data_IF_432786295172
#
_entry.id   IF_432786295172
#
_cell.length_a   1.000
_cell.length_b   1.000
_cell.length_c   1.000
_cell.angle_alpha   90.00
_cell.angle_beta   90.00
_cell.angle_gamma   90.00
#
_symmetry.space_group_name_H-M   'P 1'
#
loop_
_entity.id
_entity.type
_entity.pdbx_description
1 polymer ?
#
# COMPACT_ATOMS: atom_id res chain seq x y z
N UNK A 1 21.39 29.79 23.58
CA UNK A 1 22.11 28.29 23.02
C UNK A 1 20.49 27.46 22.61
N UNK A 2 19.62 27.43 23.45
CA UNK A 2 18.53 26.52 23.59
C UNK A 2 17.20 27.80 22.67
N UNK A 3 17.26 28.62 23.21
CA UNK A 3 16.52 30.08 22.05
C UNK A 3 17.03 29.91 20.69
N UNK A 4 18.06 29.69 20.70
CA UNK A 4 18.67 30.04 19.17
C UNK A 4 18.35 28.80 18.39
N UNK A 5 18.30 27.72 19.00
CA UNK A 5 17.93 26.74 18.63
C UNK A 5 16.17 26.07 17.74
N UNK A 6 15.45 26.82 19.22
CA UNK A 6 14.34 26.87 19.05
C UNK A 6 13.95 27.46 17.82
N UNK A 7 14.54 29.35 17.47
CA UNK A 7 14.24 30.16 16.68
C UNK A 7 14.37 29.50 15.18
N UNK A 8 15.93 28.80 15.11
CA UNK A 8 16.63 28.11 13.57
C UNK A 8 16.07 26.97 13.48
N UNK A 9 15.08 26.25 14.35
CA UNK A 9 14.51 24.97 14.15
C UNK A 9 12.61 25.47 13.49
N UNK A 10 12.46 26.55 14.23
CA UNK A 10 11.10 26.73 13.82
C UNK A 10 10.37 25.78 14.82
N UNK A 11 10.84 25.46 16.13
CA UNK A 11 9.91 24.84 16.98
C UNK A 11 9.03 25.20 17.68
N UNK A 12 7.94 25.00 17.96
CA UNK A 12 6.91 25.36 19.25
C UNK A 12 6.72 24.32 20.55
N UNK A 13 6.37 25.23 21.19
CA UNK A 13 6.45 24.45 22.39
C UNK A 13 5.37 23.40 22.87
N UNK A 14 5.47 21.99 22.94
CA UNK A 14 4.38 21.03 23.12
C UNK A 14 4.19 21.55 24.82
N UNK A 15 2.89 22.28 24.93
CA UNK A 15 2.25 22.61 26.01
C UNK A 15 0.86 21.38 26.20
N UNK A 16 0.87 20.23 25.73
CA UNK A 16 0.03 19.19 25.93
C UNK A 16 0.41 18.08 26.86
N UNK A 17 -0.77 18.12 27.91
CA UNK A 17 -0.36 17.72 28.81
C UNK A 17 -0.47 15.59 28.58
N UNK A 18 0.96 15.30 29.23
CA UNK A 18 0.76 13.81 29.18
C UNK A 18 -0.65 13.00 30.09
N UNK A 19 -1.03 12.22 29.21
CA UNK A 19 -1.92 11.08 29.61
C UNK A 19 -1.54 10.09 29.99
N UNK A 20 0.04 10.02 29.60
CA UNK A 20 0.28 8.49 29.95
C UNK A 20 1.62 8.87 30.43
N UNK A 21 2.23 8.14 31.54
CA UNK A 21 3.18 8.63 32.55
C UNK A 21 4.28 7.45 32.32
N UNK A 22 5.06 6.92 33.11
CA UNK A 22 6.07 5.97 32.90
C UNK A 22 5.41 5.01 34.40
N UNK A 23 4.98 6.01 35.07
CA UNK A 23 4.23 5.00 36.38
C UNK A 23 3.02 4.05 36.27
N UNK A 24 2.24 4.41 34.75
CA UNK A 24 0.95 4.03 34.59
C UNK A 24 1.30 2.96 33.53
N UNK A 25 2.41 2.57 33.26
CA UNK A 25 2.95 1.00 32.26
C UNK A 25 3.63 0.20 33.77
N UNK A 26 3.21 -1.15 33.62
CA UNK A 26 3.45 -2.16 34.82
C UNK A 26 4.29 -2.89 33.78
N UNK A 27 4.66 -4.20 34.56
CA UNK A 27 5.81 -4.72 33.98
C UNK A 27 5.07 -5.96 33.32
N UNK A 28 4.05 -6.23 33.62
CA UNK A 28 2.67 -7.16 32.94
C UNK A 28 2.13 -6.95 31.76
N UNK A 29 2.13 -5.75 31.48
CA UNK A 29 1.51 -5.38 30.39
C UNK A 29 2.44 -5.13 28.84
N UNK A 30 1.49 -5.27 28.27
CA UNK A 30 2.10 -5.42 26.36
C UNK A 30 2.09 -3.90 25.98
N UNK A 31 3.10 -3.67 25.22
CA UNK A 31 3.13 -2.58 24.19
C UNK A 31 2.96 -3.10 22.90
N UNK A 32 2.19 -2.48 22.45
CA UNK A 32 1.92 -2.43 21.32
C UNK A 32 2.09 -1.47 20.18
N UNK A 33 3.09 -0.90 19.05
CA UNK A 33 3.05 -0.09 18.10
C UNK A 33 2.03 0.05 16.67
N UNK A 34 1.66 0.82 17.12
CA UNK A 34 0.54 1.30 15.76
C UNK A 34 0.97 2.16 14.92
N UNK A 35 1.48 2.22 13.57
CA UNK A 35 1.33 2.79 12.30
C UNK A 35 0.45 3.00 11.28
N UNK A 36 -0.38 4.34 11.59
CA UNK A 36 -1.74 5.12 11.57
C UNK A 36 -0.78 6.03 9.97
N UNK A 37 -1.78 5.81 9.12
CA UNK A 37 -1.37 7.16 7.96
C UNK A 37 -2.36 8.38 8.96
N UNK A 38 -1.43 9.45 8.10
CA UNK A 38 -1.63 10.56 9.02
C UNK A 38 -3.40 10.81 8.77
N UNK A 39 -4.00 10.54 7.33
CA UNK A 39 -5.01 10.85 7.27
C UNK A 39 -6.21 10.52 7.90
N UNK A 40 -6.03 9.03 8.56
CA UNK A 40 -6.90 8.81 9.90
C UNK A 40 -6.99 9.65 10.99
N UNK A 41 -7.75 10.02 11.65
CA UNK A 41 -8.10 10.88 12.80
C UNK A 41 -7.69 9.55 13.63
N UNK A 42 -7.24 9.44 14.90
CA UNK A 42 -7.04 8.42 15.90
C UNK A 42 -8.44 8.56 16.50
N UNK A 43 -8.91 9.30 17.08
CA UNK A 43 -10.22 9.17 17.56
C UNK A 43 -11.17 8.14 16.76
N UNK A 44 -11.34 7.77 15.69
CA UNK A 44 -11.87 6.93 15.06
C UNK A 44 -11.84 5.64 15.08
N UNK A 45 -11.26 5.13 16.12
CA UNK A 45 -10.77 3.83 16.27
C UNK A 45 -11.22 3.71 17.40
N UNK A 46 -12.44 4.39 17.89
CA UNK A 46 -12.85 4.63 19.47
C UNK A 46 -14.25 3.67 19.21
N UNK A 47 -14.11 2.67 20.01
CA UNK A 47 -15.01 1.18 19.85
C UNK A 47 -15.25 0.38 18.14
N UNK A 48 -13.86 0.20 18.02
CA UNK A 48 -13.26 -0.32 16.49
C UNK A 48 -12.51 -1.83 17.49
N UNK A 49 -12.65 -3.14 17.20
CA UNK A 49 -12.01 -4.36 17.44
C UNK A 49 -11.05 -4.13 16.47
N UNK A 50 -9.91 -4.49 16.76
CA UNK A 50 -8.50 -5.04 15.74
C UNK A 50 -8.05 -6.08 16.53
N UNK A 51 -7.80 -7.43 15.66
CA UNK A 51 -6.75 -8.47 16.32
C UNK A 51 -5.89 -8.66 16.50
N UNK A 52 -5.06 -8.21 17.39
CA UNK A 52 -3.22 -7.77 17.00
C UNK A 52 -2.70 -9.28 16.55
N UNK A 53 -1.66 -9.15 15.74
CA UNK A 53 -0.95 -10.62 15.18
C UNK A 53 -1.81 -11.02 13.69
N UNK A 54 -2.89 -10.79 13.66
CA UNK A 54 -3.42 -10.84 12.53
C UNK A 54 -3.92 -9.68 11.62
N UNK A 55 -4.39 -10.12 10.52
CA UNK A 55 -4.94 -9.10 9.54
C UNK A 55 -6.56 -9.21 9.95
N UNK A 56 -6.76 -7.63 9.81
CA UNK A 56 -7.82 -6.59 9.90
C UNK A 56 -8.66 -5.81 8.71
N UNK A 57 -9.72 -5.89 8.33
CA UNK A 57 -10.23 -4.87 7.40
C UNK A 57 -11.30 -3.97 8.32
N UNK A 58 -11.27 -2.98 8.40
CA UNK A 58 -11.66 -1.55 8.96
C UNK A 58 -11.90 0.08 8.00
N UNK A 59 -13.57 0.28 8.28
CA UNK A 59 -14.14 1.12 7.24
C UNK A 59 -13.86 2.17 8.63
N UNK A 60 -13.04 3.65 7.52
CA UNK A 60 -13.33 4.69 8.41
C UNK A 60 -13.73 6.03 7.75
N UNK A 61 -15.16 6.83 7.87
CA UNK A 61 -15.74 7.37 6.68
C UNK A 61 -15.87 6.54 5.19
N UNK A 62 -15.72 6.55 4.32
CA UNK A 62 -15.44 5.95 3.09
C UNK A 62 -14.41 4.96 2.20
N UNK A 63 -13.60 5.00 3.20
CA UNK A 63 -12.14 4.50 2.74
C UNK A 63 -12.12 3.15 3.54
N UNK A 64 -11.85 1.99 3.19
CA UNK A 64 -11.36 0.76 2.92
C UNK A 64 -9.97 0.41 4.18
N UNK A 65 -9.92 0.65 5.04
CA UNK A 65 -8.53 0.01 5.66
C UNK A 65 -8.23 -1.23 5.56
N UNK A 66 -6.75 -1.77 5.97
CA UNK A 66 -6.45 -2.99 6.31
C UNK A 66 -5.14 -3.03 7.13
N UNK A 67 -4.67 -4.00 8.50
CA UNK A 67 -3.62 -3.98 9.20
C UNK A 67 -2.92 -5.32 8.88
N UNK A 68 -1.98 -5.11 8.99
CA UNK A 68 -0.21 -6.06 8.11
C UNK A 68 0.13 -5.77 9.62
N UNK A 69 0.17 -7.04 10.67
CA UNK A 69 0.76 -7.09 11.70
C UNK A 69 1.76 -8.09 11.39
N UNK A 70 2.94 -7.24 11.78
CA UNK A 70 4.71 -8.11 11.96
C UNK A 70 4.66 -8.92 13.23
N UNK A 71 4.28 -9.69 13.22
CA UNK A 71 4.98 -10.45 14.43
C UNK A 71 6.45 -9.81 15.13
N UNK A 72 7.20 -9.04 16.36
CA UNK A 72 7.70 -8.54 16.38
C UNK A 72 9.14 -9.60 16.26
N UNK A 73 9.84 -9.21 15.30
CA UNK A 73 11.29 -10.05 15.35
C UNK A 73 12.32 -9.89 16.86
N UNK A 74 12.38 -10.95 17.46
CA UNK A 74 12.85 -10.75 19.03
C UNK A 74 14.17 -9.43 19.09
N UNK A 75 14.49 -9.04 18.08
CA UNK A 75 15.80 -8.35 17.68
C UNK A 75 14.99 -6.95 17.91
N UNK A 76 13.48 -6.57 17.60
CA UNK A 76 13.25 -5.29 17.99
C UNK A 76 13.11 -4.41 18.83
N UNK A 77 13.63 -3.37 19.43
CA UNK A 77 14.38 -2.77 20.56
C UNK A 77 13.62 -1.48 20.02
N UNK A 78 12.63 -0.55 21.00
CA UNK A 78 12.45 0.55 20.65
C UNK A 78 12.46 1.39 21.43
N UNK A 79 13.15 2.79 21.62
CA UNK A 79 13.44 3.51 22.58
C UNK A 79 12.48 4.80 22.47
N UNK A 80 11.77 4.70 24.05
CA UNK A 80 10.36 5.44 24.24
C UNK A 80 10.58 6.31 25.16
N UNK A 81 10.12 7.81 25.07
CA UNK A 81 10.74 8.55 25.75
C UNK A 81 8.95 8.96 26.64
N UNK A 82 9.07 9.00 27.96
CA UNK A 82 8.12 8.90 28.91
C UNK A 82 8.28 10.05 29.88
N UNK A 83 6.66 10.65 30.45
CA UNK A 83 7.04 11.71 31.28
C UNK A 83 7.13 10.96 32.42
N UNK A 84 7.60 11.41 33.65
CA UNK A 84 7.83 10.96 34.90
C UNK A 84 6.87 11.10 35.93
N UNK A 85 5.94 12.41 35.44
CA UNK A 85 5.44 12.84 36.72
C UNK A 85 6.17 14.20 37.64
N UNK A 86 7.55 14.10 37.67
CA UNK A 86 8.32 14.78 38.23
C UNK A 86 8.85 16.04 37.64
N UNK A 87 8.62 17.41 38.23
CA UNK A 87 8.92 18.73 38.03
C UNK A 87 10.73 18.84 37.69
N UNK A 88 11.86 18.25 38.28
CA UNK A 88 12.84 17.40 38.02
C UNK A 88 13.23 16.73 37.58
N UNK A 89 13.58 16.62 36.06
CA UNK A 89 13.85 15.27 34.90
C UNK A 89 12.63 15.14 34.35
N UNK A 90 11.82 15.83 34.23
CA UNK A 90 10.17 15.10 33.57
C UNK A 90 10.14 14.09 32.68
N UNK A 91 11.43 13.95 31.41
CA UNK A 91 11.42 12.76 30.93
C UNK A 91 12.40 11.78 30.85
N UNK A 92 12.08 10.75 30.54
CA UNK A 92 13.14 9.35 30.71
C UNK A 92 12.70 8.50 29.50
N UNK A 93 14.05 8.28 29.27
CA UNK A 93 14.05 7.42 27.70
C UNK A 93 14.60 5.72 28.64
N UNK A 94 13.39 5.23 27.79
CA UNK A 94 13.36 3.30 28.34
C UNK A 94 13.54 2.71 26.76
N UNK A 95 14.05 1.45 26.90
CA UNK A 95 14.78 0.86 25.67
C UNK A 95 13.06 -0.42 26.27
N UNK A 96 12.26 -0.59 25.57
CA UNK A 96 11.09 -1.68 25.55
C UNK A 96 11.06 -2.17 24.32
N UNK A 97 10.42 -3.71 24.58
CA UNK A 97 10.59 -4.70 23.63
C UNK A 97 8.85 -5.01 23.42
N UNK A 98 8.27 -3.97 21.98
CA UNK A 98 7.09 -4.88 21.76
C UNK A 98 6.57 -5.84 21.56
N UNK A 99 5.08 -5.61 22.26
CA UNK A 99 4.73 -7.61 21.88
C UNK A 99 4.80 -7.68 20.17
N UNK A 100 4.30 -6.20 19.63
CA UNK A 100 4.23 -6.41 18.10
C UNK A 100 4.14 -5.29 17.31
N UNK A 101 3.94 -4.87 15.90
CA UNK A 101 4.06 -3.72 15.03
C UNK A 101 2.51 -4.12 14.48
N UNK A 102 1.61 -3.27 14.54
CA UNK A 102 0.57 -3.12 13.31
C UNK A 102 0.70 -1.94 12.28
N UNK A 103 1.05 -2.08 11.36
CA UNK A 103 0.63 -1.41 9.85
C UNK A 103 -1.07 -1.06 9.27
N UNK A 104 -1.54 0.50 9.80
CA UNK A 104 -2.70 0.35 8.94
C UNK A 104 -2.06 1.05 7.62
N UNK A 105 -2.59 0.37 6.54
CA UNK A 105 -2.72 0.82 5.48
C UNK A 105 -4.15 0.92 4.17
N UNK A 106 -4.22 2.00 3.79
CA UNK A 106 -5.21 1.96 3.01
C UNK A 106 -5.71 0.64 2.14
N UNK A 107 -7.30 0.32 2.30
CA UNK A 107 -6.92 -1.07 1.09
C UNK A 107 -8.04 -0.20 -0.44
N UNK A 108 -7.41 -0.30 -0.84
CA UNK A 108 -7.69 -0.02 -2.36
C UNK A 108 -9.16 -0.86 -2.99
N UNK A 109 -9.84 -0.47 -3.57
CA UNK A 109 -11.10 -1.37 -3.74
C UNK A 109 -10.70 -1.69 -5.27
N UNK A 110 -10.52 -2.96 -5.72
CA UNK A 110 -10.25 -3.74 -6.60
C UNK A 110 -10.88 -2.88 -8.00
N UNK A 111 -9.67 -2.46 -9.30
CA UNK A 111 -10.06 -2.31 -10.54
C UNK A 111 -11.28 -2.65 -11.04
N UNK A 112 -11.57 -1.77 -11.14
CA UNK A 112 -13.49 -1.82 -12.34
C UNK A 112 -12.70 -3.28 -13.14
N UNK A 113 -13.97 -4.05 -12.81
CA UNK A 113 -14.15 -5.47 -13.71
C UNK A 113 -13.91 -4.43 -15.33
N UNK A 114 -12.79 -3.81 -16.03
CA UNK A 114 -13.18 -4.21 -17.41
C UNK A 114 -13.21 -4.53 -17.53
N UNK A 115 -14.39 -5.11 -18.37
CA UNK A 115 -14.65 -5.96 -19.81
C UNK A 115 -13.92 -5.12 -20.71
N UNK A 116 -12.31 -5.70 -20.82
CA UNK A 116 -11.56 -5.61 -22.20
C UNK A 116 -12.36 -6.15 -22.72
N UNK A 117 -12.65 -5.73 -23.65
CA UNK A 117 -14.08 -6.68 -24.44
C UNK A 117 -12.71 -6.68 -25.55
N UNK A 118 -12.47 -7.98 -26.26
CA UNK A 118 -11.65 -8.42 -26.44
C UNK A 118 -11.91 -8.24 -28.29
N UNK A 119 -11.52 -7.33 -28.57
CA UNK A 119 -11.29 -7.05 -30.26
C UNK A 119 -11.71 -8.01 -30.52
N UNK A 120 -12.73 -8.41 -31.24
CA UNK A 120 -13.14 -9.45 -32.45
C UNK A 120 -12.32 -9.68 -33.29
N UNK A 121 -11.75 -10.79 -33.40
CA UNK A 121 -10.89 -11.55 -34.22
C UNK A 121 -11.22 -10.28 -35.88
N UNK A 122 -10.27 -9.90 -36.09
CA UNK A 122 -10.09 -9.10 -37.43
C UNK A 122 -9.78 -9.85 -38.23
N UNK A 123 -10.20 -10.61 -39.00
CA UNK A 123 -10.01 -11.14 -40.31
C UNK A 123 -9.65 -10.45 -41.45
N UNK A 124 -8.13 -10.69 -41.66
CA UNK A 124 -7.70 -9.85 -42.79
C UNK A 124 -8.46 -10.15 -44.10
N UNK A 125 -9.04 -9.55 -44.99
CA UNK A 125 -9.66 -8.72 -46.16
C UNK A 125 -9.03 -9.86 -47.32
N UNK A 126 -9.91 -10.74 -47.23
CA UNK A 126 -9.11 -11.24 -48.45
C UNK A 126 -8.81 -10.37 -50.00
N UNK A 127 -7.85 -10.45 -50.83
CA UNK A 127 -7.74 -9.48 -51.51
C UNK A 127 -8.64 -9.58 -52.91
N UNK A 128 -8.63 -8.57 -53.29
CA UNK A 128 -9.94 -8.16 -54.28
C UNK A 128 -9.12 -8.50 -55.46
N UNK A 129 -9.22 -8.67 -56.96
CA UNK A 129 -8.82 -8.65 -58.28
C UNK A 129 -7.37 -9.52 -58.12
N UNK A 130 -7.22 -10.68 -57.63
CA UNK A 130 -6.49 -11.98 -57.70
C UNK A 130 -6.45 -12.14 -59.53
N UNK A 131 -5.32 -11.80 -59.89
CA UNK A 131 -4.52 -12.09 -61.01
C UNK A 131 -4.20 -13.92 -61.08
N UNK A 132 -4.69 -14.40 -62.11
CA UNK A 132 -4.06 -15.88 -62.32
C UNK A 132 -3.02 -15.79 -62.72
N UNK A 133 -1.74 -16.55 -62.43
CA UNK A 133 -0.47 -17.09 -62.56
C UNK A 133 -0.42 -18.36 -63.22
N UNK A 134 -0.20 -18.86 -64.06
CA UNK A 134 0.48 -20.38 -64.42
C UNK A 134 1.79 -19.92 -63.38
N UNK A 135 1.77 -21.78 -63.07
CA UNK A 135 2.80 -21.84 -62.13
C UNK A 135 4.34 -21.89 -62.46
N UNK A 136 4.41 -22.14 -63.92
CA UNK A 136 5.03 -22.35 -64.28
C UNK A 136 6.13 -21.17 -65.51
N UNK A 137 4.71 -20.31 -66.05
CA UNK A 137 4.55 -19.32 -66.92
C UNK A 137 4.13 -17.88 -67.05
N UNK A 138 3.91 -17.67 -65.56
CA UNK A 138 3.50 -16.66 -64.73
C UNK A 138 2.37 -15.88 -65.37
N UNK A 139 2.42 -14.72 -65.44
CA UNK A 139 1.41 -13.60 -65.79
C UNK A 139 0.87 -14.18 -67.07
N UNK A 140 1.83 -14.28 -68.30
CA UNK A 140 1.30 -14.70 -69.84
C UNK A 140 1.34 -15.89 -69.93
N UNK A 141 0.72 -16.42 -69.42
CA UNK A 141 0.66 -17.79 -69.74
C UNK A 141 0.09 -18.17 -70.77
N UNK A 142 -1.01 -17.40 -71.39
CA UNK A 142 -2.18 -17.52 -71.93
C UNK A 142 -1.24 -17.51 -73.66
N UNK A 143 0.04 -17.05 -73.61
CA UNK A 143 0.63 -17.19 -75.00
C UNK A 143 1.45 -18.69 -75.12
N UNK A 144 1.60 -19.33 -73.91
CA UNK A 144 2.74 -20.29 -73.99
C UNK A 144 2.05 -21.88 -73.76
N UNK A 145 0.68 -21.47 -73.52
CA UNK A 145 -0.13 -22.64 -73.19
C UNK A 145 -1.14 -23.02 -74.64
N UNK A 146 -0.31 -24.05 -74.94
CA UNK A 146 -0.63 -24.75 -76.44
C UNK A 146 -2.53 -24.94 -76.45
N UNK A 147 -3.26 -24.92 -76.74
CA UNK A 147 -4.83 -25.05 -76.67
C UNK A 147 -4.83 -26.53 -77.23
N UNK A 148 -4.88 -27.57 -76.76
CA UNK A 148 -4.89 -28.86 -76.89
C UNK A 148 -6.48 -29.09 -77.43
N UNK A 149 -6.91 -29.08 -78.53
CA UNK A 149 -8.51 -28.91 -78.83
C UNK A 149 -9.03 -30.55 -78.89
N UNK A 150 -9.93 -30.68 -78.44
CA UNK A 150 -10.03 -32.57 -78.00
C UNK A 150 -11.17 -33.21 -78.99
#
# INVERSE_FOLDING_TARGET
MLEDLFHNENLTYDTTEANLNLGDISEDEEIWVFDIPKTINPKNFKGQSIKLGKKNNFQVGNELYETCSSASDSKQHLSLVFNTGRRKRPYKTINVKPAGCVQVRQKLSSIVDIDLVSPKKASVPFPKNLKLRHPLFGHDYRDKVISVEK
#
